data_IF_574439694152
#
_entry.id   IF_574439694152
#
_cell.length_a   1.000
_cell.length_b   1.000
_cell.length_c   1.000
_cell.angle_alpha   90.00
_cell.angle_beta   90.00
_cell.angle_gamma   90.00
#
_symmetry.space_group_name_H-M   'P 1'
#
loop_
_entity.id
_entity.type
_entity.pdbx_description
1 polymer ?
#
# COMPACT_ATOMS: atom_id res chain seq x y z
N UNK A 1 -16.11 -8.39 -7.06
CA UNK A 1 -14.83 -7.13 -6.86
C UNK A 1 -15.71 -6.34 -8.49
N UNK A 2 -15.48 -4.84 -7.91
CA UNK A 2 -16.27 -4.02 -8.82
C UNK A 2 -14.84 -3.13 -9.37
N UNK A 3 -15.09 -2.49 -10.58
CA UNK A 3 -13.56 -1.97 -10.73
C UNK A 3 -13.98 -0.42 -11.22
N UNK A 4 -12.76 0.49 -11.34
CA UNK A 4 -13.07 1.67 -11.60
C UNK A 4 -13.25 1.71 -13.33
N UNK A 5 -13.40 1.07 -14.19
CA UNK A 5 -13.60 1.17 -15.39
C UNK A 5 -14.51 0.47 -15.40
N UNK A 6 -15.53 -0.34 -14.98
CA UNK A 6 -16.75 -0.67 -15.00
C UNK A 6 -17.83 0.46 -14.06
N UNK A 7 -17.21 1.50 -13.50
CA UNK A 7 -17.97 2.78 -12.87
C UNK A 7 -17.71 3.80 -13.98
N UNK A 8 -16.79 3.84 -14.69
CA UNK A 8 -16.22 5.19 -15.64
C UNK A 8 -15.61 4.61 -16.70
N UNK A 9 -16.46 4.40 -17.51
CA UNK A 9 -16.05 4.09 -19.15
C UNK A 9 -15.72 4.64 -19.77
N UNK A 10 -15.96 6.31 -20.13
CA UNK A 10 -15.06 7.29 -20.44
C UNK A 10 -13.85 7.57 -20.12
N UNK A 11 -13.17 7.58 -21.19
CA UNK A 11 -11.49 7.46 -20.38
C UNK A 11 -10.99 9.50 -20.52
N UNK A 12 -11.75 10.02 -20.98
CA UNK A 12 -11.36 11.49 -21.47
C UNK A 12 -12.20 12.04 -19.84
N UNK A 13 -13.34 11.72 -18.97
CA UNK A 13 -13.67 11.90 -17.91
C UNK A 13 -12.56 12.98 -16.77
N UNK A 14 -13.00 13.79 -16.63
CA UNK A 14 -12.27 14.52 -15.91
C UNK A 14 -12.48 13.88 -14.05
N UNK A 15 -11.41 13.41 -13.56
CA UNK A 15 -11.48 12.44 -11.92
C UNK A 15 -10.06 13.29 -11.70
N UNK A 16 -10.99 13.83 -10.22
CA UNK A 16 -10.33 14.38 -8.98
C UNK A 16 -9.77 12.77 -7.85
N UNK A 17 -8.88 12.87 -7.41
CA UNK A 17 -8.65 12.30 -6.40
C UNK A 17 -8.48 12.68 -5.19
N UNK A 18 -8.82 13.03 -4.43
CA UNK A 18 -9.00 13.36 -2.97
C UNK A 18 -8.92 13.11 -1.54
N UNK A 19 -8.41 13.46 -0.45
CA UNK A 19 -8.17 12.56 0.46
C UNK A 19 -9.44 13.03 1.67
N UNK A 20 -10.17 11.67 2.44
CA UNK A 20 -11.15 12.50 3.08
C UNK A 20 -11.37 13.35 4.27
N UNK A 21 -9.90 13.01 5.17
CA UNK A 21 -9.47 13.49 6.05
C UNK A 21 -8.79 14.64 6.15
N UNK A 22 -8.07 15.02 4.92
CA UNK A 22 -7.11 15.90 4.54
C UNK A 22 -6.37 15.92 2.96
N UNK A 23 -5.46 17.00 2.83
CA UNK A 23 -5.07 16.89 1.27
C UNK A 23 -3.66 15.40 1.59
N UNK A 24 -4.37 14.83 0.40
CA UNK A 24 -2.93 13.54 0.08
C UNK A 24 -1.46 14.36 -0.12
N UNK A 25 -0.76 13.60 0.92
CA UNK A 25 0.90 14.09 1.07
C UNK A 25 1.36 13.78 -0.70
N UNK A 26 1.92 15.21 -0.93
CA UNK A 26 3.18 14.76 -2.15
C UNK A 26 4.25 14.78 -1.68
N UNK A 27 4.77 14.71 -0.53
CA UNK A 27 6.09 14.08 -0.11
C UNK A 27 6.50 13.19 -0.44
N UNK A 28 7.73 12.58 -0.60
CA UNK A 28 7.83 11.82 -1.63
C UNK A 28 8.46 10.63 -0.84
N UNK A 29 9.14 10.87 0.73
CA UNK A 29 8.89 10.28 1.96
C UNK A 29 7.49 9.84 2.90
N UNK A 30 6.70 10.09 2.31
CA UNK A 30 5.18 9.75 2.78
C UNK A 30 5.04 8.56 1.77
N UNK A 31 4.72 7.50 2.48
CA UNK A 31 4.04 5.84 2.15
C UNK A 31 2.63 5.94 2.29
N UNK A 32 1.79 6.68 3.11
CA UNK A 32 0.35 6.75 3.12
C UNK A 32 -0.24 7.46 1.60
N UNK A 33 0.66 8.66 1.74
CA UNK A 33 0.19 9.45 -0.21
C UNK A 33 0.50 8.49 -0.89
N UNK A 34 1.61 7.72 -1.17
CA UNK A 34 1.90 6.63 -2.18
C UNK A 34 0.92 5.83 -2.41
N UNK A 35 -0.05 5.42 -1.82
CA UNK A 35 -1.34 4.73 -2.19
C UNK A 35 -2.19 5.33 -3.20
N UNK A 36 -2.46 6.38 -3.24
CA UNK A 36 -3.39 7.30 -4.05
C UNK A 36 -2.94 7.56 -5.20
N UNK A 37 -0.94 8.51 -5.11
CA UNK A 37 -0.43 8.29 -6.38
C UNK A 37 -0.27 6.78 -7.01
N UNK A 38 -0.28 5.37 -6.56
CA UNK A 38 -0.46 4.56 -7.46
C UNK A 38 -1.64 4.04 -7.75
N UNK A 39 -2.81 4.68 -7.31
CA UNK A 39 -4.14 4.85 -7.75
C UNK A 39 -4.13 5.43 -8.73
N UNK A 40 -3.54 6.79 -9.05
CA UNK A 40 -3.62 7.13 -10.20
C UNK A 40 -2.68 7.12 -11.08
N UNK A 41 -1.88 6.45 -11.16
CA UNK A 41 -0.88 6.07 -11.88
C UNK A 41 -1.70 4.48 -12.86
N UNK A 42 -2.42 4.04 -11.74
CA UNK A 42 -3.06 2.98 -12.16
C UNK A 42 -4.01 3.37 -13.66
N UNK A 43 -4.98 4.17 -12.86
CA UNK A 43 -5.97 5.16 -14.24
C UNK A 43 -5.21 5.56 -15.28
N UNK A 44 -4.20 6.32 -15.23
CA UNK A 44 -3.18 6.64 -16.70
C UNK A 44 -2.75 5.60 -17.22
N UNK A 45 -2.44 4.07 -16.80
CA UNK A 45 -2.39 2.96 -17.26
C UNK A 45 -3.76 1.59 -18.11
N UNK A 46 -4.60 2.32 -17.57
CA UNK A 46 -6.03 2.26 -17.85
C UNK A 46 -6.65 2.89 -18.86
N UNK A 47 -5.93 3.69 -18.87
CA UNK A 47 -6.17 4.91 -20.70
C UNK A 47 -6.58 6.38 -19.92
N UNK A 48 -7.01 6.48 -18.65
CA UNK A 48 -7.53 7.83 -18.18
C UNK A 48 -6.37 9.21 -18.20
N UNK A 49 -6.53 10.08 -19.41
CA UNK A 49 -6.21 11.38 -19.48
C UNK A 49 -6.11 12.34 -18.85
N UNK A 50 -7.20 12.92 -18.26
CA UNK A 50 -7.63 13.59 -17.10
C UNK A 50 -7.87 13.13 -15.45
N UNK A 51 -7.04 12.83 -15.49
CA UNK A 51 -6.63 12.45 -13.61
C UNK A 51 -5.57 13.19 -12.89
N UNK A 52 -6.43 13.25 -11.78
CA UNK A 52 -5.31 14.00 -10.99
C UNK A 52 -5.36 13.81 -9.49
N UNK A 53 -4.56 14.13 -8.50
CA UNK A 53 -4.59 13.98 -6.99
C UNK A 53 -4.86 15.89 -6.73
N UNK A 54 -5.97 15.88 -6.02
CA UNK A 54 -6.32 17.20 -5.52
C UNK A 54 -5.25 18.13 -5.11
N UNK A 55 -5.16 19.39 -5.19
CA UNK A 55 -4.42 20.21 -4.47
C UNK A 55 -5.43 20.74 -3.16
N UNK A 56 -4.48 21.23 -2.10
CA UNK A 56 -5.71 22.26 -1.03
C UNK A 56 -6.12 22.90 -1.41
N UNK A 57 -7.61 23.11 -1.09
CA UNK A 57 -8.78 24.32 -1.72
C UNK A 57 -9.24 23.72 -3.23
N UNK A 58 -8.28 22.95 -4.19
CA UNK A 58 -9.28 22.53 -5.53
C UNK A 58 -11.15 22.20 -5.21
N UNK A 59 -12.00 22.71 -6.13
CA UNK A 59 -13.14 22.80 -6.33
C UNK A 59 -13.72 21.22 -7.01
N UNK A 60 -14.39 20.38 -6.20
CA UNK A 60 -15.07 19.36 -6.84
C UNK A 60 -15.85 19.47 -8.30
N UNK A 61 -16.70 20.59 -8.01
CA UNK A 61 -16.89 21.13 -9.32
C UNK A 61 -16.62 20.94 -10.50
N UNK A 62 -14.84 21.27 -10.24
CA UNK A 62 -13.63 21.59 -11.65
C UNK A 62 -13.69 19.99 -12.23
N UNK A 63 -14.45 19.03 -11.60
CA UNK A 63 -14.30 17.79 -12.13
C UNK A 63 -15.90 17.30 -12.48
N UNK A 64 -15.44 15.87 -13.58
CA UNK A 64 -16.64 15.15 -13.57
C UNK A 64 -17.07 13.97 -12.48
N UNK A 65 -15.86 13.31 -12.08
CA UNK A 65 -16.09 12.43 -10.90
C UNK A 65 -15.30 13.05 -9.81
N UNK A 66 -15.15 12.50 -8.70
CA UNK A 66 -14.27 12.42 -7.68
C UNK A 66 -14.29 10.93 -6.46
N UNK A 67 -13.15 10.39 -7.05
CA UNK A 67 -12.57 9.54 -5.92
C UNK A 67 -11.71 10.06 -5.00
N UNK A 68 -12.66 9.41 -3.49
CA UNK A 68 -12.40 9.52 -1.99
C UNK A 68 -11.56 8.52 -2.05
N UNK A 69 -10.43 9.15 -1.41
CA UNK A 69 -9.46 8.08 -0.76
C UNK A 69 -9.53 8.35 0.91
N UNK A 70 -10.10 7.22 1.60
CA UNK A 70 -9.92 7.52 2.85
C UNK A 70 -8.77 7.06 4.11
N UNK A 71 -7.12 6.64 3.47
CA UNK A 71 -6.19 6.50 3.53
C UNK A 71 -5.55 4.72 3.88
N UNK A 72 -4.40 4.80 3.69
CA UNK A 72 -4.16 3.33 3.52
C UNK A 72 -3.97 2.36 4.76
N UNK A 73 -4.36 3.32 6.28
CA UNK A 73 -4.27 2.54 7.52
C UNK A 73 -6.12 2.73 8.13
N UNK A 74 -7.30 3.14 6.77
CA UNK A 74 -8.45 3.07 7.79
C UNK A 74 -8.88 1.70 7.24
N UNK A 75 -9.34 1.48 8.77
CA UNK A 75 -10.33 0.68 9.21
C UNK A 75 -11.72 0.61 9.65
N UNK A 76 -12.54 1.40 8.99
CA UNK A 76 -13.82 1.84 9.68
C UNK A 76 -13.77 3.37 10.41
N UNK A 77 -12.88 3.77 10.33
CA UNK A 77 -13.40 5.37 11.48
C UNK A 77 -12.39 6.03 10.82
N UNK A 78 -12.72 7.51 11.14
CA UNK A 78 -12.14 8.69 10.71
C UNK A 78 -11.34 8.89 11.49
N UNK A 79 -10.18 9.38 11.40
CA UNK A 79 -8.94 10.15 12.62
C UNK A 79 -10.00 11.94 12.73
N UNK A 80 -10.85 12.15 13.36
CA UNK A 80 -11.24 13.20 13.34
C UNK A 80 -10.70 13.75 15.05
N UNK A 81 -9.20 13.83 15.20
CA UNK A 81 -8.80 14.69 16.49
C UNK A 81 -9.49 15.42 16.99
N UNK A 82 -9.92 15.82 17.80
CA UNK A 82 -11.23 17.09 18.84
C UNK A 82 -12.11 17.09 17.90
N UNK A 83 -12.09 18.36 17.34
CA UNK A 83 -13.53 18.99 16.56
C UNK A 83 -13.42 19.17 15.54
N UNK A 84 -14.11 19.35 14.43
CA UNK A 84 -13.86 18.95 12.69
C UNK A 84 -13.62 20.57 12.47
N UNK A 85 -12.32 20.40 11.99
CA UNK A 85 -11.29 21.58 11.18
C UNK A 85 -11.98 22.27 10.23
N UNK A 86 -11.81 23.20 9.70
CA UNK A 86 -11.94 24.10 8.25
C UNK A 86 -11.85 22.80 7.15
N UNK A 87 -11.29 22.30 6.88
CA UNK A 87 -10.58 21.76 5.44
C UNK A 87 -11.34 20.69 5.46
N UNK A 88 -12.04 19.58 6.63
CA UNK A 88 -12.93 19.01 6.53
C UNK A 88 -14.51 19.61 6.47
N UNK A 89 -15.13 20.33 7.56
CA UNK A 89 -15.97 21.18 6.39
C UNK A 89 -16.42 21.45 5.22
N UNK A 90 -15.33 22.52 4.52
CA UNK A 90 -15.09 22.43 3.48
C UNK A 90 -15.18 21.62 2.25
N UNK A 91 -14.88 20.38 2.99
CA UNK A 91 -15.45 18.91 2.14
C UNK A 91 -16.48 18.43 2.33
N UNK A 92 -17.30 18.55 3.43
CA UNK A 92 -18.53 18.23 3.46
C UNK A 92 -19.43 18.86 2.66
N UNK A 93 -18.88 20.40 2.65
CA UNK A 93 -19.96 20.93 1.86
C UNK A 93 -20.16 21.06 0.32
N UNK A 94 -18.51 20.72 0.19
CA UNK A 94 -18.51 20.35 -1.61
C UNK A 94 -18.68 19.28 -1.95
N UNK A 95 -18.78 18.09 -1.23
CA UNK A 95 -19.88 16.94 -1.14
C UNK A 95 -21.32 17.01 -1.12
N UNK A 96 -22.03 17.98 -0.50
CA UNK A 96 -23.47 18.36 -0.67
C UNK A 96 -23.98 19.35 -1.97
N UNK A 97 -22.74 20.09 -2.84
CA UNK A 97 -22.56 20.43 -3.60
C UNK A 97 -22.58 20.26 -4.60
N UNK A 98 -21.83 18.65 -4.54
CA UNK A 98 -21.32 18.25 -6.22
C UNK A 98 -22.30 17.32 -7.23
N UNK A 99 -22.29 18.30 -8.33
CA UNK A 99 -23.44 17.07 -9.37
C UNK A 99 -22.50 16.09 -9.81
N UNK A 100 -21.29 15.61 -9.99
CA UNK A 100 -20.58 14.55 -10.66
C UNK A 100 -21.35 13.77 -10.00
N UNK A 101 -20.10 12.60 -10.41
CA UNK A 101 -19.73 11.20 -10.07
C UNK A 101 -19.29 11.13 -8.67
N UNK A 102 -19.73 10.89 -7.34
CA UNK A 102 -18.71 10.02 -6.24
C UNK A 102 -18.73 8.51 -6.14
N UNK A 103 -16.89 8.20 -5.72
CA UNK A 103 -16.44 6.72 -5.74
C UNK A 103 -15.41 6.90 -4.50
N UNK A 104 -15.94 6.04 -3.60
CA UNK A 104 -14.89 5.43 -2.81
C UNK A 104 -13.68 4.82 -3.09
N UNK A 105 -12.71 5.03 -2.70
CA UNK A 105 -11.94 4.12 -3.10
C UNK A 105 -11.82 2.51 -1.84
N UNK A 106 -12.33 1.44 -2.16
CA UNK A 106 -11.82 0.14 -1.61
C UNK A 106 -12.73 -0.03 -0.45
N UNK A 107 -13.25 1.26 0.60
CA UNK A 107 -14.27 1.26 1.44
C UNK A 107 -15.60 1.79 1.12
N UNK A 108 -16.35 1.10 1.66
CA UNK A 108 -17.85 2.45 2.31
C UNK A 108 -17.23 3.41 2.81
N UNK A 109 -18.09 4.56 2.41
CA UNK A 109 -17.89 5.98 2.82
C UNK A 109 -18.60 5.42 4.39
N UNK A 110 -17.71 5.78 5.39
CA UNK A 110 -18.20 6.37 7.01
C UNK A 110 -19.54 7.09 7.19
N UNK A 111 -20.01 6.43 8.23
CA UNK A 111 -21.18 7.64 8.19
C UNK A 111 -20.79 9.50 8.72
N UNK A 112 -20.63 9.65 7.89
CA UNK A 112 -20.21 11.01 8.07
C UNK A 112 -21.36 11.97 9.10
N UNK A 113 -22.29 11.61 8.51
CA UNK A 113 -23.76 12.84 9.45
C UNK A 113 -23.38 12.12 10.80
N UNK A 114 -23.28 11.36 11.43
CA UNK A 114 -23.24 11.06 12.67
C UNK A 114 -21.67 11.11 13.12
N UNK A 115 -20.96 11.56 12.48
CA UNK A 115 -19.05 12.24 12.53
C UNK A 115 -19.47 13.55 12.72
N UNK A 116 -19.93 14.48 12.10
CA UNK A 116 -20.26 15.48 11.94
C UNK A 116 -21.13 16.25 13.29
N UNK A 117 -22.07 15.54 13.41
CA UNK A 117 -23.62 15.55 14.71
C UNK A 117 -22.75 15.16 16.01
N UNK A 118 -21.55 14.53 16.21
CA UNK A 118 -21.14 14.27 17.48
C UNK A 118 -20.33 15.21 17.85
N UNK A 119 -19.71 15.90 16.60
CA UNK A 119 -18.48 17.10 17.35
C UNK A 119 -19.31 18.29 17.34
N UNK A 120 -20.49 18.58 16.54
CA UNK A 120 -21.10 20.47 16.70
C UNK A 120 -20.69 20.56 18.01
N UNK A 121 -20.57 20.09 18.91
CA UNK A 121 -20.90 20.56 19.97
C UNK A 121 -19.26 20.83 20.53
N UNK A 122 -18.39 20.35 20.00
CA UNK A 122 -16.94 20.22 20.43
C UNK A 122 -16.38 22.10 20.35
N UNK A 123 -15.61 22.68 21.52
CA UNK A 123 -15.02 23.92 21.32
C UNK A 123 -14.39 24.56 20.27
N UNK A 124 -13.56 22.80 20.05
CA UNK A 124 -12.26 22.97 18.42
C UNK A 124 -13.06 23.22 17.50
N UNK A 125 -14.36 23.25 17.22
CA UNK A 125 -15.01 22.81 15.89
C UNK A 125 -15.17 24.23 15.27
N UNK A 126 -14.60 24.03 14.08
CA UNK A 126 -14.90 25.17 12.78
C UNK A 126 -16.53 25.95 12.62
N UNK A 127 -16.66 26.76 12.86
CA UNK A 127 -17.69 28.19 12.28
C UNK A 127 -18.48 27.12 11.47
N UNK A 128 -17.60 26.75 10.11
CA UNK A 128 -17.88 26.32 9.37
C UNK A 128 -18.67 24.71 9.37
N UNK A 129 -18.59 24.33 10.05
CA UNK A 129 -19.88 23.11 10.72
C UNK A 129 -21.09 23.69 10.87
N UNK A 130 -21.72 24.53 11.22
CA UNK A 130 -22.72 25.21 11.15
C UNK A 130 -23.48 25.66 9.56
N UNK A 131 -23.16 25.38 8.49
CA UNK A 131 -23.45 25.72 7.41
C UNK A 131 -23.52 24.36 6.62
N UNK A 132 -22.90 23.41 6.98
CA UNK A 132 -23.43 21.76 6.62
C UNK A 132 -24.33 21.34 6.69
N UNK A 133 -25.09 21.10 5.57
CA UNK A 133 -26.23 20.39 5.65
C UNK A 133 -26.45 18.63 5.64
N UNK A 134 -26.65 18.38 7.09
CA UNK A 134 -26.53 16.99 6.82
C UNK A 134 -27.43 16.07 6.10
N UNK A 135 -28.77 16.70 6.25
CA UNK A 135 -29.49 15.88 4.80
C UNK A 135 -29.03 15.68 3.44
N UNK A 136 -27.91 16.41 3.04
CA UNK A 136 -27.51 16.71 1.55
C UNK A 136 -25.97 15.91 1.82
N UNK A 137 -25.56 15.88 2.74
CA UNK A 137 -24.15 15.09 3.05
C UNK A 137 -24.66 13.67 3.17
N UNK A 138 -25.87 13.13 3.72
CA UNK A 138 -26.44 11.58 3.81
C UNK A 138 -26.68 11.41 2.30
N UNK A 139 -27.19 12.22 1.39
CA UNK A 139 -27.66 11.79 0.13
C UNK A 139 -26.20 11.70 -0.74
N UNK A 140 -24.98 12.48 -0.52
CA UNK A 140 -24.00 12.75 -1.04
C UNK A 140 -23.40 11.32 -0.60
N UNK A 141 -23.35 10.63 0.40
CA UNK A 141 -22.80 9.19 0.81
C UNK A 141 -23.62 8.46 -0.05
N UNK A 142 -25.28 8.15 0.07
CA UNK A 142 -26.00 7.18 -0.14
C UNK A 142 -25.97 6.89 -2.04
N UNK A 143 -25.22 7.96 -2.35
CA UNK A 143 -25.21 8.14 -4.29
C UNK A 143 -23.81 7.73 -4.25
N UNK A 144 -22.81 7.58 -3.45
CA UNK A 144 -21.16 7.48 -3.46
C UNK A 144 -21.39 5.86 -4.02
N UNK A 145 -21.05 5.83 -5.21
CA UNK A 145 -20.55 4.28 -5.10
C UNK A 145 -18.93 3.81 -4.79
N UNK A 146 -18.80 2.87 -4.03
CA UNK A 146 -17.60 1.68 -4.25
C UNK A 146 -17.04 1.10 -4.94
N UNK A 147 -15.89 1.45 -5.15
CA UNK A 147 -14.92 0.54 -6.26
C UNK A 147 -13.56 -0.35 -5.24
N UNK A 148 -13.36 -1.53 -5.71
CA UNK A 148 -12.21 -2.17 -5.07
C UNK A 148 -10.50 -2.22 -6.14
N UNK A 149 -10.92 -1.93 -7.02
CA UNK A 149 -9.66 -1.97 -7.86
C UNK A 149 -9.49 -1.00 -9.20
N UNK A 150 -8.98 -0.03 -9.71
CA UNK A 150 -8.85 0.55 -10.82
C UNK A 150 -9.10 -0.54 -12.15
N UNK A 151 -8.72 -1.61 -12.84
CA UNK A 151 -9.10 -2.65 -13.84
C UNK A 151 -8.84 -4.04 -13.11
N UNK A 152 -9.08 -5.21 -13.79
CA UNK A 152 -9.18 -6.47 -13.63
C UNK A 152 -7.94 -6.70 -14.44
N UNK A 153 -7.14 -7.24 -14.08
CA UNK A 153 -5.73 -7.98 -15.30
C UNK A 153 -5.16 -9.37 -14.52
N UNK A 154 -4.35 -9.91 -15.59
CA UNK A 154 -3.42 -10.65 -15.06
C UNK A 154 -2.19 -10.96 -14.59
N UNK A 155 -1.92 -9.83 -13.65
CA UNK A 155 -0.88 -9.72 -13.19
C UNK A 155 -1.10 -8.96 -11.74
N UNK A 156 -0.61 -9.83 -10.63
CA UNK A 156 -0.66 -9.50 -9.49
C UNK A 156 0.60 -9.02 -8.47
N UNK A 157 0.74 -7.96 -7.83
CA UNK A 157 1.69 -7.93 -6.63
C UNK A 157 0.91 -7.83 -5.39
N UNK A 158 1.68 -9.07 -5.02
CA UNK A 158 1.28 -9.61 -3.27
C UNK A 158 1.63 -9.79 -2.32
N UNK A 159 1.55 -9.51 -0.75
CA UNK A 159 2.21 -9.73 -0.12
C UNK A 159 2.06 -8.72 1.42
N UNK A 160 2.91 -8.26 2.05
CA UNK A 160 2.83 -7.96 3.29
C UNK A 160 2.49 -6.24 2.83
N UNK A 161 2.72 -5.15 3.99
CA UNK A 161 2.32 -3.78 4.20
C UNK A 161 3.26 -3.66 3.03
N UNK A 162 4.46 -3.84 2.80
CA UNK A 162 5.48 -3.24 1.58
C UNK A 162 5.12 -3.62 0.42
N UNK A 163 4.49 -4.58 -0.14
CA UNK A 163 4.64 -5.09 -1.58
C UNK A 163 4.08 -4.15 -2.71
N UNK A 164 2.72 -3.65 -2.29
CA UNK A 164 3.15 -2.25 -3.05
C UNK A 164 4.15 -1.70 -3.84
N UNK A 165 5.48 -1.11 -2.82
CA UNK A 165 6.59 -1.03 -3.59
C UNK A 165 7.00 -1.08 -4.51
N UNK A 166 6.79 -2.35 -4.57
CA UNK A 166 6.97 -3.14 -6.34
C UNK A 166 6.19 -3.43 -7.33
N UNK A 167 5.14 -2.42 -6.87
CA UNK A 167 4.24 -2.11 -7.72
C UNK A 167 4.85 -1.43 -9.25
N UNK A 168 4.27 -2.00 -10.95
CA UNK A 168 4.69 -1.50 -11.83
C UNK A 168 3.63 -1.78 -12.63
N UNK A 169 3.25 -0.47 -13.49
CA UNK A 169 2.25 -0.28 -14.96
C UNK A 169 1.37 -1.99 -15.19
N UNK A 170 0.48 -1.69 -15.13
CA UNK A 170 -0.48 -3.28 -15.40
C UNK A 170 -0.62 -4.39 -14.10
N UNK A 171 -0.46 -4.02 -13.27
CA UNK A 171 -0.49 -4.91 -11.93
C UNK A 171 -1.41 -4.68 -11.18
N UNK A 172 -2.29 -5.41 -10.83
CA UNK A 172 -3.36 -5.19 -9.51
C UNK A 172 -2.21 -5.13 -8.58
N UNK A 173 -2.44 -4.70 -7.23
CA UNK A 173 -1.70 -5.05 -6.15
C UNK A 173 -2.91 -5.19 -4.98
N UNK A 174 -2.41 -6.55 -4.14
CA UNK A 174 -3.11 -6.79 -2.64
C UNK A 174 -2.08 -6.31 -1.74
N UNK A 175 -2.16 -5.43 -0.41
CA UNK A 175 -1.38 -5.23 0.59
C UNK A 175 -2.05 -5.91 1.50
N UNK A 176 -1.22 -6.49 2.47
CA UNK A 176 -1.64 -7.16 3.75
C UNK A 176 -0.89 -6.87 5.23
N UNK A 177 -1.78 -5.58 5.70
CA UNK A 177 -0.41 -5.57 6.66
C UNK A 177 -0.70 -6.95 7.83
N UNK A 178 0.44 -6.67 8.26
CA UNK A 178 0.84 -7.47 9.11
C UNK A 178 0.86 -9.37 8.86
N UNK A 179 0.67 -9.62 7.54
CA UNK A 179 0.20 -10.58 7.22
C UNK A 179 2.03 -11.32 6.53
N UNK A 180 2.31 -12.35 7.86
CA UNK A 180 3.20 -13.20 7.88
C UNK A 180 3.76 -14.23 6.89
N UNK A 181 5.02 -14.23 5.89
CA UNK A 181 5.51 -15.37 5.21
C UNK A 181 5.25 -16.53 5.92
N UNK A 182 5.06 -16.73 7.57
CA UNK A 182 4.76 -18.01 7.72
C UNK A 182 3.27 -18.33 7.91
N UNK A 183 2.44 -17.07 8.43
CA UNK A 183 0.50 -17.98 8.03
C UNK A 183 0.88 -17.93 6.11
N UNK A 184 0.94 -17.22 5.46
CA UNK A 184 1.20 -17.40 4.25
C UNK A 184 1.43 -19.01 3.85
N UNK A 185 2.17 -19.76 4.48
CA UNK A 185 3.03 -20.78 3.65
C UNK A 185 2.02 -21.67 4.73
N UNK A 186 2.02 -21.83 5.91
CA UNK A 186 0.94 -22.58 6.61
C UNK A 186 -0.43 -22.68 5.88
N UNK A 187 -1.08 -21.96 5.84
CA UNK A 187 -2.40 -21.59 5.32
C UNK A 187 -3.28 -22.15 3.54
N UNK A 188 -1.43 -22.14 2.86
CA UNK A 188 -1.56 -22.46 1.23
C UNK A 188 -1.04 -21.01 0.87
N UNK A 189 -0.17 -20.79 0.20
CA UNK A 189 -0.07 -19.69 -1.05
C UNK A 189 -1.36 -19.35 -1.58
N UNK A 190 -1.56 -20.29 -2.63
CA UNK A 190 -2.95 -20.42 -3.71
C UNK A 190 -4.43 -20.18 -2.59
N UNK A 191 -4.60 -20.49 -1.60
CA UNK A 191 -5.67 -20.22 -0.60
C UNK A 191 -5.23 -18.70 -0.19
N UNK A 192 -4.59 -18.17 0.12
CA UNK A 192 -3.85 -17.12 0.68
C UNK A 192 -3.94 -15.72 -0.13
N UNK A 193 -3.88 -16.10 -1.65
CA UNK A 193 -4.58 -15.10 -2.48
C UNK A 193 -5.31 -15.07 -2.69
N UNK A 194 -5.85 -16.02 -2.70
CA UNK A 194 -7.38 -16.49 -2.86
C UNK A 194 -8.48 -15.23 -1.61
N UNK A 195 -8.52 -16.17 -0.66
CA UNK A 195 -8.64 -15.29 0.65
C UNK A 195 -8.57 -13.89 0.75
N UNK A 196 -7.30 -13.45 0.42
CA UNK A 196 -7.22 -11.89 0.32
C UNK A 196 -7.38 -10.68 -0.45
N UNK A 197 -7.10 -11.47 -1.70
CA UNK A 197 -7.12 -11.11 -3.10
C UNK A 197 -8.64 -11.09 -3.58
N UNK A 198 -9.04 -12.17 -3.69
CA UNK A 198 -10.74 -12.45 -4.52
C UNK A 198 -9.97 -13.07 -5.94
N UNK A 199 -9.05 -13.35 -5.73
CA UNK A 199 -8.20 -13.56 -7.36
C UNK A 199 -7.99 -14.50 -7.46
N UNK A 200 -8.42 -15.82 -8.57
CA UNK A 200 -8.22 -17.01 -8.81
C UNK A 200 -6.11 -16.87 -9.36
N UNK A 201 -6.00 -18.08 -8.84
CA UNK A 201 -4.05 -17.78 -8.99
C UNK A 201 -4.20 -18.46 -10.70
N UNK A 202 -4.79 -19.54 -10.81
CA UNK A 202 -5.18 -19.61 -12.51
C UNK A 202 -5.69 -18.67 -12.99
N UNK A 203 -5.72 -17.60 -13.27
CA UNK A 203 -6.43 -16.21 -14.04
C UNK A 203 -4.87 -15.24 -14.13
N UNK A 204 -3.97 -15.79 -13.39
CA UNK A 204 -2.61 -14.42 -13.44
C UNK A 204 -1.58 -15.40 -14.45
N UNK A 205 -1.08 -14.40 -15.17
CA UNK A 205 0.44 -14.25 -16.05
C UNK A 205 1.35 -14.14 -14.99
N UNK A 206 1.15 -13.01 -14.29
CA UNK A 206 2.43 -12.71 -13.60
C UNK A 206 1.98 -12.49 -12.09
N UNK A 207 3.22 -12.98 -11.28
CA UNK A 207 2.78 -12.42 -10.06
C UNK A 207 4.38 -12.27 -9.50
N UNK A 208 4.31 -10.49 -8.45
CA UNK A 208 4.99 -10.32 -7.85
C UNK A 208 4.96 -10.41 -6.61
N UNK A 209 5.64 -11.51 -6.08
CA UNK A 209 5.28 -11.54 -4.22
C UNK A 209 6.11 -11.28 -3.52
N UNK A 210 6.36 -10.40 -2.16
CA UNK A 210 6.80 -9.90 -1.40
C UNK A 210 6.39 -10.01 0.22
N UNK A 211 6.70 -10.85 0.79
CA UNK A 211 6.83 -11.32 2.19
C UNK A 211 7.60 -11.73 3.30
N UNK A 212 7.87 -11.56 4.46
CA UNK A 212 8.54 -11.93 5.29
C UNK A 212 9.67 -11.44 6.06
N UNK A 213 9.40 -9.56 5.86
CA UNK A 213 9.81 -9.11 6.44
C UNK A 213 9.68 -8.86 8.41
N UNK A 214 8.57 -9.14 8.49
CA UNK A 214 7.94 -9.69 9.50
C UNK A 214 8.56 -10.51 10.22
N UNK A 215 8.50 -11.75 9.79
CA UNK A 215 9.25 -12.83 10.28
C UNK A 215 10.65 -12.64 10.71
N UNK A 216 11.40 -12.09 9.78
CA UNK A 216 12.22 -11.83 10.23
C UNK A 216 13.00 -10.80 11.31
N UNK A 217 11.93 -9.73 11.38
CA UNK A 217 11.70 -8.46 12.45
C UNK A 217 11.22 -8.89 13.60
N UNK A 218 10.59 -9.75 14.02
CA UNK A 218 9.77 -10.36 15.02
C UNK A 218 9.80 -11.79 15.54
N UNK A 219 10.05 -12.84 14.56
CA UNK A 219 9.79 -14.18 14.70
C UNK A 219 10.69 -15.05 14.59
N UNK A 220 11.82 -14.86 13.97
CA UNK A 220 12.26 -15.84 13.10
C UNK A 220 14.05 -15.86 14.38
N UNK A 221 14.40 -14.61 14.99
CA UNK A 221 15.83 -14.93 16.03
C UNK A 221 14.84 -15.56 17.48
N UNK A 222 13.96 -15.58 17.08
CA UNK A 222 13.26 -16.12 18.76
C UNK A 222 13.45 -17.68 18.73
N UNK A 223 13.72 -18.12 17.71
CA UNK A 223 13.35 -19.72 17.51
C UNK A 223 15.38 -19.93 17.86
N UNK A 224 15.76 -21.14 18.16
CA UNK A 224 16.89 -21.82 18.81
C UNK A 224 17.84 -21.47 17.48
N UNK A 225 17.36 -22.87 16.48
CA UNK A 225 17.71 -22.43 15.18
C UNK A 225 17.11 -21.75 14.06
N UNK A 226 17.28 -20.82 14.35
CA UNK A 226 16.76 -19.51 13.84
C UNK A 226 17.05 -19.32 11.88
N UNK A 227 18.71 -20.12 11.60
CA UNK A 227 18.82 -19.94 10.23
C UNK A 227 18.20 -21.07 9.45
N UNK A 228 18.17 -22.49 10.20
CA UNK A 228 17.69 -23.23 9.68
C UNK A 228 15.92 -23.42 9.43
N UNK A 229 15.27 -22.71 10.36
CA UNK A 229 14.05 -21.96 10.18
C UNK A 229 13.55 -21.14 8.89
N UNK A 230 14.36 -20.04 8.83
CA UNK A 230 14.54 -19.24 7.45
C UNK A 230 14.59 -19.96 5.45
N UNK A 231 15.66 -20.94 6.16
CA UNK A 231 16.26 -21.66 4.80
C UNK A 231 14.98 -22.85 4.62
N UNK A 232 13.96 -23.60 5.59
CA UNK A 232 12.57 -24.17 5.59
C UNK A 232 11.86 -23.31 5.12
N UNK A 233 11.38 -22.00 5.22
CA UNK A 233 10.53 -21.07 5.47
C UNK A 233 10.93 -21.01 3.63
N UNK A 234 11.53 -20.57 3.41
CA UNK A 234 12.23 -19.85 1.67
C UNK A 234 12.44 -21.03 0.84
N UNK A 235 12.80 -22.41 1.13
CA UNK A 235 12.81 -23.36 0.43
C UNK A 235 10.92 -24.03 -0.05
N UNK A 236 10.45 -23.72 1.08
CA UNK A 236 8.74 -23.98 0.78
C UNK A 236 8.00 -23.21 0.62
N UNK A 237 8.59 -21.69 0.28
CA UNK A 237 7.87 -20.61 -0.50
C UNK A 237 7.83 -20.63 -2.06
N UNK A 238 9.40 -21.74 -2.20
CA UNK A 238 9.23 -22.16 -3.98
C UNK A 238 8.74 -22.92 -4.40
N UNK A 239 8.58 -23.92 -3.29
CA UNK A 239 7.82 -25.27 -3.85
C UNK A 239 6.14 -25.06 -3.65
N UNK A 240 5.44 -23.82 -3.37
CA UNK A 240 4.29 -23.49 -3.17
C UNK A 240 4.04 -22.29 -4.54
N UNK A 241 4.99 -21.72 -5.29
CA UNK A 241 5.13 -20.66 -5.48
C UNK A 241 4.91 -21.41 -7.16
N UNK A 242 6.12 -22.59 -7.49
CA UNK A 242 5.98 -23.19 -8.07
C UNK A 242 4.58 -24.33 -8.87
N UNK A 243 4.02 -24.80 -7.84
CA UNK A 243 2.35 -25.73 -7.88
C UNK A 243 1.28 -24.46 -8.39
N UNK A 244 1.59 -23.37 -8.18
CA UNK A 244 0.64 -21.73 -8.65
C UNK A 244 0.76 -21.94 -10.08
N UNK A 245 1.64 -22.32 -10.95
CA UNK A 245 1.84 -23.16 -12.45
C UNK A 245 1.56 -21.26 -12.71
N UNK A 246 2.35 -20.47 -12.41
CA UNK A 246 2.02 -18.77 -12.99
C UNK A 246 3.11 -18.60 -13.71
N UNK A 247 3.18 -18.19 -15.19
CA UNK A 247 4.50 -17.94 -16.11
C UNK A 247 5.56 -17.39 -15.44
N UNK A 248 4.96 -16.19 -14.77
CA UNK A 248 6.24 -14.93 -15.13
C UNK A 248 5.99 -14.67 -13.16
N UNK A 249 7.11 -15.45 -12.49
CA UNK A 249 7.46 -14.91 -10.92
C UNK A 249 8.70 -14.07 -10.49
N UNK A 250 8.21 -13.24 -10.24
CA UNK A 250 9.05 -12.16 -9.52
C UNK A 250 8.91 -12.21 -7.83
N UNK A 251 10.31 -12.98 -7.32
CA UNK A 251 10.22 -13.05 -5.76
C UNK A 251 11.01 -11.61 -5.01
N UNK A 252 9.89 -10.73 -4.25
CA UNK A 252 11.17 -10.02 -3.92
C UNK A 252 12.45 -9.94 -2.63
N UNK A 253 13.65 -9.65 -2.23
CA UNK A 253 14.05 -9.44 -1.34
C UNK A 253 13.48 -8.70 -0.28
N UNK A 254 13.92 -9.69 0.96
CA UNK A 254 13.76 -9.09 2.27
C UNK A 254 14.49 -7.19 2.17
N UNK A 255 13.89 -6.59 2.72
CA UNK A 255 14.84 -5.53 3.08
C UNK A 255 15.95 -5.62 3.92
N UNK A 256 17.06 -4.47 3.73
CA UNK A 256 18.11 -4.39 4.54
C UNK A 256 17.52 -4.20 6.30
N UNK A 257 18.23 -4.61 7.40
CA UNK A 257 18.04 -3.60 8.83
C UNK A 257 18.94 -2.60 8.99
N UNK A 258 17.52 -1.80 9.31
CA UNK A 258 18.42 -0.61 9.79
C UNK A 258 18.86 -0.76 11.86
N UNK A 259 19.65 0.06 11.80
CA UNK A 259 20.15 0.22 13.46
C UNK A 259 19.37 0.18 14.27
N UNK A 260 19.41 -0.65 15.02
CA UNK A 260 18.57 -0.33 16.40
C UNK A 260 18.81 0.34 17.24
N UNK A 261 19.68 1.84 17.03
CA UNK A 261 18.45 2.87 17.56
C UNK A 261 17.43 3.74 16.66
N UNK A 262 16.94 3.20 15.43
CA UNK A 262 15.80 3.69 15.36
C UNK A 262 14.71 3.69 16.39
N UNK A 263 13.85 5.17 16.56
CA UNK A 263 12.73 4.67 17.26
C UNK A 263 11.54 4.33 16.34
N UNK A 264 10.65 3.25 17.09
CA UNK A 264 9.59 3.13 16.25
C UNK A 264 8.55 3.39 17.02
N UNK A 265 7.17 3.70 16.44
CA UNK A 265 5.98 3.53 17.11
C UNK A 265 5.74 2.45 18.03
N UNK A 266 4.90 2.01 18.95
CA UNK A 266 4.36 1.45 19.66
C UNK A 266 3.39 -0.06 18.75
N UNK A 267 2.75 0.80 18.28
CA UNK A 267 1.65 0.31 17.19
C UNK A 267 2.58 -0.65 16.13
N UNK A 268 3.97 -0.55 16.26
CA UNK A 268 4.71 -1.72 15.49
C UNK A 268 5.10 -2.75 15.95
N UNK A 269 4.99 -2.92 17.38
CA UNK A 269 5.52 -3.88 18.83
C UNK A 269 5.38 -5.29 18.76
N UNK A 270 5.79 -6.09 18.87
CA UNK A 270 5.16 -7.39 18.75
C UNK A 270 6.37 -8.22 20.51
N UNK A 271 5.12 -8.43 21.06
CA UNK A 271 5.99 -8.75 22.63
C UNK A 271 6.65 -7.76 23.13
N UNK A 272 5.92 -6.76 23.09
CA UNK A 272 6.38 -5.48 24.04
C UNK A 272 7.88 -4.72 23.23
N UNK A 273 8.21 -5.50 22.05
CA UNK A 273 9.73 -5.04 21.51
C UNK A 273 9.28 -4.56 20.03
N UNK A 274 10.42 -3.68 19.86
CA UNK A 274 10.33 -3.40 18.44
C UNK A 274 10.89 -4.29 17.19
N UNK A 275 11.41 -5.46 17.44
CA UNK A 275 12.01 -6.39 16.98
C UNK A 275 12.98 -7.35 18.03
N UNK A 276 13.12 -8.36 17.35
CA UNK A 276 14.04 -9.33 18.15
C UNK A 276 14.93 -10.13 17.97
N UNK A 277 16.63 -9.62 18.25
CA UNK A 277 17.72 -10.40 18.21
C UNK A 277 18.28 -9.07 17.82
N UNK A 278 19.91 -9.54 17.79
CA UNK A 278 20.31 -8.09 17.57
C UNK A 278 20.34 -7.60 16.00
N UNK A 279 21.01 -6.54 15.36
CA UNK A 279 21.00 -6.41 14.28
C UNK A 279 21.82 -7.24 13.40
N UNK A 280 22.99 -7.91 13.74
CA UNK A 280 23.91 -8.99 12.90
C UNK A 280 23.07 -10.07 13.04
N UNK A 281 22.74 -10.86 13.90
CA UNK A 281 21.71 -11.93 13.55
C UNK A 281 20.45 -11.54 12.69
N UNK A 282 19.86 -10.71 13.03
CA UNK A 282 18.71 -10.26 11.71
C UNK A 282 19.23 -10.05 10.51
N UNK A 283 20.65 -9.65 9.86
CA UNK A 283 20.77 -9.13 9.04
C UNK A 283 21.79 -10.60 8.28
N UNK A 284 21.86 -11.34 9.27
CA UNK A 284 22.17 -13.10 8.81
C UNK A 284 21.18 -13.54 8.19
N UNK A 285 19.92 -13.75 9.42
CA UNK A 285 18.79 -14.03 8.39
C UNK A 285 18.25 -13.13 7.26
N UNK A 286 18.61 -11.93 6.80
CA UNK A 286 18.34 -11.44 5.68
C UNK A 286 19.22 -12.10 4.58
N UNK A 287 20.21 -11.93 4.70
CA UNK A 287 21.19 -12.91 3.48
C UNK A 287 20.74 -14.14 3.23
N UNK A 288 20.58 -14.70 4.21
CA UNK A 288 20.07 -15.99 4.05
C UNK A 288 18.91 -16.50 3.71
N UNK A 289 18.04 -15.62 3.87
CA UNK A 289 16.46 -15.65 3.37
C UNK A 289 17.00 -14.94 1.38
N UNK A 290 17.54 -14.20 1.15
CA UNK A 290 17.86 -13.51 0.08
C UNK A 290 18.86 -14.69 -0.85
N UNK A 291 19.68 -14.98 -0.18
CA UNK A 291 20.56 -16.15 -1.27
C UNK A 291 19.92 -17.46 -1.24
N UNK A 292 18.73 -17.66 -0.88
CA UNK A 292 17.79 -19.36 -1.09
C UNK A 292 16.83 -18.53 -2.01
N UNK A 293 16.00 -17.47 -1.76
CA UNK A 293 15.34 -16.68 -3.07
C UNK A 293 15.74 -16.71 -4.60
N UNK A 294 17.62 -15.88 -4.22
CA UNK A 294 18.12 -16.13 -5.66
C UNK A 294 18.72 -17.51 -5.97
N UNK A 295 18.85 -18.22 -5.37
CA UNK A 295 18.49 -19.81 -5.52
C UNK A 295 17.70 -20.70 -6.69
N UNK A 296 16.70 -20.27 -5.62
CA UNK A 296 15.00 -20.75 -5.72
C UNK A 296 14.57 -20.01 -7.01
N UNK A 297 14.82 -19.12 -7.18
CA UNK A 297 14.52 -18.34 -8.99
C UNK A 297 15.20 -18.68 -10.04
N UNK A 298 16.51 -18.82 -9.47
CA UNK A 298 17.41 -19.32 -10.76
C UNK A 298 17.00 -20.85 -11.16
N UNK A 299 17.11 -21.49 -10.35
CA UNK A 299 16.38 -22.58 -10.64
C UNK A 299 15.37 -22.79 -11.05
N UNK A 300 13.87 -22.14 -11.27
CA UNK A 300 13.01 -22.10 -11.77
C UNK A 300 12.66 -21.07 -12.75
N UNK A 301 13.56 -20.43 -13.37
CA UNK A 301 13.72 -19.56 -14.53
C UNK A 301 12.92 -18.33 -14.00
N UNK A 302 12.67 -17.99 -12.66
CA UNK A 302 11.94 -16.90 -12.08
C UNK A 302 13.11 -15.69 -12.04
N UNK A 303 12.75 -14.57 -11.27
CA UNK A 303 13.27 -12.96 -11.43
C UNK A 303 13.44 -12.94 -9.79
N UNK A 304 14.28 -12.68 -9.15
CA UNK A 304 14.62 -12.43 -7.97
C UNK A 304 14.67 -10.97 -8.18
N UNK A 305 13.75 -10.01 -7.46
CA UNK A 305 13.85 -7.94 -7.00
C UNK A 305 14.95 -7.94 -5.88
N UNK A 306 16.15 -7.10 -5.99
CA UNK A 306 16.76 -6.85 -5.25
C UNK A 306 16.41 -5.44 -4.68
N UNK A 307 16.75 -5.02 -3.74
CA UNK A 307 16.91 -3.27 -2.90
C UNK A 307 18.06 -2.83 -3.51
N UNK A 308 18.24 -1.40 -3.72
CA UNK A 308 19.02 -0.78 -4.62
C UNK A 308 20.36 -0.64 -3.18
N UNK A 309 21.70 -0.77 -3.55
CA UNK A 309 22.66 -0.45 -2.20
C UNK A 309 22.41 0.91 -1.81
N UNK A 310 21.81 2.00 -2.69
CA UNK A 310 21.65 3.44 -2.32
C UNK A 310 20.50 3.52 -1.10
N UNK A 311 19.94 2.56 -0.70
CA UNK A 311 18.98 2.54 0.52
C UNK A 311 20.26 2.69 1.90
N UNK A 312 21.63 1.85 1.45
CA UNK A 312 22.37 1.86 2.68
C UNK A 312 22.89 2.58 3.09
N UNK A 313 23.40 2.88 4.40
CA UNK A 313 24.10 3.68 4.83
C UNK A 313 25.45 3.09 4.60
N UNK A 314 26.95 3.88 4.95
CA UNK A 314 28.08 3.57 5.27
C UNK A 314 28.75 1.98 5.71
N UNK A 315 28.10 1.83 6.93
CA UNK A 315 27.74 0.41 7.51
C UNK A 315 26.94 -0.71 6.73
N UNK A 316 26.57 -0.61 5.73
CA UNK A 316 25.69 -1.37 5.35
C UNK A 316 24.48 -1.37 5.94
N UNK A 317 23.79 -1.01 6.67
CA UNK A 317 22.71 -0.81 7.36
C UNK A 317 21.52 -0.35 6.32
N UNK A 318 20.51 -0.13 6.20
CA UNK A 318 19.15 0.47 5.81
C UNK A 318 19.32 1.70 6.65
N UNK A 319 19.52 2.92 5.75
CA UNK A 319 19.88 4.10 6.29
C UNK A 319 18.43 4.81 6.58
N UNK A 320 18.09 5.49 7.92
CA UNK A 320 17.24 6.06 8.06
C UNK A 320 16.11 7.10 6.92
N UNK A 321 17.02 7.74 6.14
CA UNK A 321 16.94 8.48 5.34
C UNK A 321 16.13 7.61 4.26
N UNK A 322 16.30 6.47 3.59
CA UNK A 322 15.46 5.43 2.70
C UNK A 322 14.18 4.70 3.50
N UNK A 323 13.80 5.05 4.79
CA UNK A 323 12.99 4.80 5.20
C UNK A 323 11.76 6.06 5.69
N UNK A 324 10.46 5.87 5.69
CA UNK A 324 9.36 6.84 5.74
C UNK A 324 9.79 7.71 7.15
N UNK A 325 9.38 9.17 6.87
CA UNK A 325 9.27 10.11 8.11
C UNK A 325 8.63 9.91 9.30
N UNK A 326 7.54 8.79 9.01
CA UNK A 326 6.56 9.08 10.59
C UNK A 326 7.11 7.88 11.07
N UNK A 327 8.55 7.84 10.62
CA UNK A 327 9.53 6.51 11.44
C UNK A 327 8.91 5.42 12.12
N UNK A 328 8.18 4.77 10.91
CA UNK A 328 7.64 3.69 11.11
C UNK A 328 8.66 2.78 10.05
N UNK A 329 8.24 1.47 10.06
CA UNK A 329 9.28 0.25 9.46
C UNK A 329 8.94 0.42 7.22
N UNK A 330 8.06 0.94 7.27
CA UNK A 330 8.18 1.36 5.66
C UNK A 330 9.18 2.12 5.10
N UNK A 331 9.80 1.92 3.34
CA UNK A 331 10.63 2.42 2.64
C UNK A 331 9.74 3.35 2.48
N UNK A 332 10.69 4.79 1.99
CA UNK A 332 10.51 5.87 1.56
C UNK A 332 9.74 5.99 0.15
N UNK A 333 8.85 6.45 -0.95
CA UNK A 333 8.80 6.47 -2.09
C UNK A 333 9.92 6.63 -3.11
N UNK A 334 10.33 7.24 -2.76
CA UNK A 334 12.03 7.85 -3.56
C UNK A 334 12.43 5.91 -3.80
N UNK A 335 12.42 5.47 -2.98
CA UNK A 335 12.79 3.78 -3.23
C UNK A 335 12.24 3.06 -3.68
N UNK A 336 11.12 3.53 -3.88
CA UNK A 336 9.69 2.28 -4.88
C UNK A 336 10.53 2.25 -6.11
N UNK A 337 9.89 0.56 -6.47
CA UNK A 337 9.89 0.01 -7.78
C UNK A 337 9.91 1.45 -9.42
N UNK A 338 8.67 2.08 -9.11
CA UNK A 338 8.14 2.57 -9.80
C UNK A 338 8.03 4.64 -9.44
N UNK A 339 8.50 5.00 -10.01
CA UNK A 339 8.37 6.74 -9.70
C UNK A 339 6.37 6.60 -9.97
N UNK A 340 5.45 6.45 -9.02
CA UNK A 340 3.95 6.75 -9.36
C UNK A 340 3.79 7.75 -9.78
N UNK A 341 4.36 9.20 -9.32
CA UNK A 341 3.89 10.44 -9.81
C UNK A 341 3.98 10.90 -11.54
N UNK A 342 5.29 10.36 -11.63
CA UNK A 342 5.80 10.32 -12.91
C UNK A 342 5.89 9.56 -14.41
N UNK A 343 4.81 8.30 -14.12
CA UNK A 343 4.86 6.71 -14.12
C UNK A 343 5.59 6.45 -14.93
N UNK A 344 7.03 6.33 -14.18
CA UNK A 344 8.36 5.69 -15.15
C UNK A 344 8.88 4.92 -13.77
N UNK A 345 9.98 4.05 -14.76
CA UNK A 345 10.47 3.14 -13.92
C UNK A 345 11.67 4.28 -12.93
N UNK A 346 11.98 3.71 -11.83
CA UNK A 346 12.23 4.35 -10.63
C UNK A 346 13.95 4.35 -11.13
N UNK A 347 14.89 5.39 -11.31
CA UNK A 347 16.32 5.79 -11.62
C UNK A 347 16.70 4.96 -10.39
N UNK A 348 16.58 4.94 -9.36
CA UNK A 348 17.20 4.35 -7.92
C UNK A 348 17.38 2.37 -8.26
N UNK A 349 16.77 1.83 -9.18
CA UNK A 349 16.83 0.81 -9.55
C UNK A 349 17.21 0.00 -10.79
N UNK A 350 17.45 1.39 -11.18
CA UNK A 350 18.10 1.23 -13.25
C UNK A 350 19.40 0.14 -13.01
N UNK A 351 20.24 -0.14 -11.49
CA UNK A 351 21.33 -0.63 -11.50
C UNK A 351 21.45 -2.21 -11.00
N UNK A 352 20.41 -2.77 -10.75
CA UNK A 352 20.37 -4.25 -10.20
C UNK A 352 19.78 -5.67 -11.15
N UNK A 353 19.59 -5.07 -12.21
CA UNK A 353 19.21 -6.43 -12.75
C UNK A 353 20.01 -7.25 -13.68
N UNK A 354 20.33 -8.30 -12.92
CA UNK A 354 20.95 -9.53 -13.78
C UNK A 354 19.90 -10.53 -14.25
N UNK A 355 20.09 -10.35 -15.63
CA UNK A 355 19.46 -11.46 -15.83
C UNK A 355 20.33 -11.99 -16.08
N UNK A 356 19.89 -13.44 -15.23
CA UNK A 356 20.98 -14.61 -15.56
C UNK A 356 20.62 -15.54 -17.16
#
# INVERSE_FOLDING_TARGET
MTTLVDKIQDKNTKIGIDGLTGPISKRISNHNGAWAHMIMNQCINAGYTNIKILDKGEKFHDYDAIILYLGISYEGTLNLFGGLGDEFCKKMIQLESFPGKLLSLQHELPDLVEMVSKRLKNSSTSPLAQIIDLEEVQKAIDRTEKFDRVEKTSKLCFGDSHCFSMYQPGYMVNRNDGLTLFSILRDGLKNKIMEKSGIDTDDLTHLTFYAGNIDIRHHLCRREDYLKAIEVMALYLGEQLKSLNIPNIEIVHAIPIENESRKLPKTGYYKDTPFYGSWAKRTEVVKRFNRIVDMVCKQNGWKALRWPNKMLNENRELSFDAMEKPQSVHVSREFYRWDMENNCKNKVHKSEVLRF
#
